data_IF_387551970064
#
_entry.id   IF_387551970064
#
_cell.length_a   1.000
_cell.length_b   1.000
_cell.length_c   1.000
_cell.angle_alpha   90.00
_cell.angle_beta   90.00
_cell.angle_gamma   90.00
#
_symmetry.space_group_name_H-M   'P 1'
#
loop_
_entity.id
_entity.type
_entity.pdbx_description
1 polymer ?
#
# COMPACT_ATOMS: atom_id res chain seq x y z
N UNK A 1 8.36 11.77 14.84
CA UNK A 1 8.63 11.41 16.16
C UNK A 1 7.31 9.83 15.75
N UNK A 2 8.09 8.64 15.01
CA UNK A 2 7.03 7.36 15.10
C UNK A 2 6.16 6.99 16.81
N UNK A 3 5.16 6.98 16.36
CA UNK A 3 4.44 6.38 17.49
C UNK A 3 4.48 5.29 18.29
N UNK A 4 5.21 4.77 19.35
CA UNK A 4 5.38 3.78 20.17
C UNK A 4 3.86 3.26 19.94
N UNK A 5 3.69 1.88 19.43
CA UNK A 5 1.68 1.14 20.19
C UNK A 5 2.42 -0.04 21.24
N UNK A 6 1.96 0.32 22.22
CA UNK A 6 2.50 -0.85 22.99
C UNK A 6 1.41 -2.33 22.80
N UNK A 7 1.73 -3.91 22.99
CA UNK A 7 1.36 -4.81 22.51
C UNK A 7 0.27 -5.05 22.16
N UNK A 8 -0.52 -4.46 23.68
CA UNK A 8 -2.08 -4.50 23.49
C UNK A 8 -2.50 -3.50 22.62
N UNK A 9 -2.07 -2.50 22.63
CA UNK A 9 -2.95 -2.04 21.29
C UNK A 9 -2.22 -2.34 19.74
N UNK A 10 -1.46 -3.21 19.81
CA UNK A 10 -0.88 -3.66 18.59
C UNK A 10 -2.19 -4.39 18.14
N UNK A 11 -2.32 -6.05 19.14
CA UNK A 11 -3.40 -6.78 19.29
C UNK A 11 -4.39 -6.62 18.94
N UNK A 12 -4.92 -5.34 19.48
CA UNK A 12 -5.91 -4.65 19.12
C UNK A 12 -6.34 -4.25 17.75
N UNK A 13 -5.29 -3.62 17.60
CA UNK A 13 -5.45 -2.58 15.67
C UNK A 13 -5.06 -4.39 15.06
N UNK A 14 -4.41 -5.29 15.12
CA UNK A 14 -4.61 -6.58 14.09
C UNK A 14 -5.97 -6.98 13.95
N UNK A 15 -6.74 -7.51 15.16
CA UNK A 15 -7.86 -7.78 15.21
C UNK A 15 -8.99 -7.02 14.54
N UNK A 16 -8.61 -5.63 14.74
CA UNK A 16 -9.79 -4.70 14.06
C UNK A 16 -9.66 -4.74 12.70
N UNK A 17 -8.29 -5.22 12.25
CA UNK A 17 -7.78 -4.63 10.85
C UNK A 17 -8.30 -5.89 9.72
N UNK A 18 -8.07 -7.01 10.34
CA UNK A 18 -9.05 -8.31 10.33
C UNK A 18 -10.39 -8.49 10.01
N UNK A 19 -11.15 -7.50 10.90
CA UNK A 19 -12.38 -7.66 10.92
C UNK A 19 -12.90 -6.63 9.81
N UNK A 20 -12.20 -5.35 9.42
CA UNK A 20 -12.76 -4.51 8.89
C UNK A 20 -12.11 -5.31 7.48
N UNK A 21 -11.45 -5.92 6.88
CA UNK A 21 -10.56 -6.17 5.76
C UNK A 21 -11.66 -7.36 5.32
N UNK A 22 -12.56 -8.17 6.32
CA UNK A 22 -13.53 -8.75 5.62
C UNK A 22 -15.44 -8.32 5.65
N UNK A 23 -15.37 -7.34 6.63
CA UNK A 23 -16.58 -6.70 6.92
C UNK A 23 -16.86 -5.13 6.35
N UNK A 24 -16.03 -4.33 6.23
CA UNK A 24 -16.03 -3.11 6.36
C UNK A 24 -15.62 -2.25 7.17
N UNK A 25 -15.28 -1.13 7.49
CA UNK A 25 -15.65 -0.14 8.68
C UNK A 25 -17.00 -0.51 8.91
N UNK A 26 -18.06 0.08 8.53
CA UNK A 26 -19.43 0.26 8.98
C UNK A 26 -19.86 -0.79 9.47
N UNK A 27 -19.98 -1.87 8.80
CA UNK A 27 -19.85 -3.58 9.41
C UNK A 27 -19.01 -4.31 10.76
N UNK A 28 -18.10 -3.53 11.08
CA UNK A 28 -17.52 -3.59 12.84
C UNK A 28 -17.97 -2.93 13.46
N UNK A 29 -17.91 -3.72 14.62
CA UNK A 29 -18.38 -3.01 16.16
C UNK A 29 -17.43 -2.81 17.04
N UNK A 30 -17.01 -2.08 17.76
CA UNK A 30 -16.30 -2.06 19.05
C UNK A 30 -16.17 -3.56 20.07
N UNK A 31 -17.84 -3.81 19.84
CA UNK A 31 -17.99 -5.27 20.52
C UNK A 31 -17.26 -6.34 19.76
N UNK A 32 -17.57 -6.62 18.62
CA UNK A 32 -16.98 -7.83 17.94
C UNK A 32 -15.66 -7.50 18.07
N UNK A 33 -15.11 -6.29 17.82
CA UNK A 33 -13.26 -6.04 18.25
C UNK A 33 -12.99 -6.71 19.84
N UNK A 34 -13.56 -5.95 20.49
CA UNK A 34 -13.19 -6.29 21.92
C UNK A 34 -13.54 -7.91 22.29
N UNK A 35 -14.30 -8.81 21.98
CA UNK A 35 -14.79 -9.92 22.07
C UNK A 35 -13.89 -10.62 21.20
N UNK A 36 -13.40 -10.66 20.24
CA UNK A 36 -12.29 -11.01 19.19
C UNK A 36 -11.05 -10.92 19.74
N UNK A 37 -11.10 -10.12 20.33
CA UNK A 37 -9.55 -9.41 20.79
C UNK A 37 -9.35 -10.21 22.31
N UNK A 38 -10.00 -10.96 22.90
CA UNK A 38 -10.34 -10.96 24.52
C UNK A 38 -10.55 -10.25 25.24
N UNK A 39 -11.15 -9.00 25.09
CA UNK A 39 -10.32 -7.86 26.19
C UNK A 39 -12.20 -7.64 26.56
N UNK A 40 -12.06 -6.46 27.84
CA UNK A 40 -13.38 -5.63 28.31
C UNK A 40 -13.31 -4.13 26.70
N UNK A 41 -14.57 -4.33 26.60
CA UNK A 41 -15.06 -3.15 25.46
C UNK A 41 -14.45 -1.98 26.24
N UNK A 42 -14.91 -1.45 27.40
CA UNK A 42 -13.71 -0.31 27.84
C UNK A 42 -12.29 0.08 27.37
N UNK A 43 -11.66 -1.49 27.07
CA UNK A 43 -10.15 -1.20 26.93
C UNK A 43 -10.40 -0.14 25.35
N UNK A 44 -11.03 -0.25 24.68
CA UNK A 44 -10.78 0.45 23.01
C UNK A 44 -11.27 1.86 23.59
N UNK A 45 -12.39 1.83 24.24
CA UNK A 45 -12.25 3.44 24.58
C UNK A 45 -11.25 4.26 25.36
N UNK A 46 -10.62 3.27 26.55
CA UNK A 46 -9.27 3.60 27.14
C UNK A 46 -8.34 3.54 26.16
N UNK A 47 -7.93 2.66 25.35
CA UNK A 47 -6.80 3.25 24.33
C UNK A 47 -6.98 3.89 22.92
N UNK A 48 -8.05 4.25 22.69
CA UNK A 48 -8.07 4.55 21.12
C UNK A 48 -9.51 6.11 21.44
N UNK A 49 -10.27 5.53 22.16
CA UNK A 49 -11.19 6.87 22.69
C UNK A 49 -12.66 6.59 21.87
N UNK A 50 -12.37 6.28 20.51
CA UNK A 50 -13.73 5.72 19.46
C UNK A 50 -13.07 4.83 18.70
N UNK A 51 -14.36 4.10 17.73
CA UNK A 51 -14.14 3.53 16.68
C UNK A 51 -13.54 4.29 15.70
N UNK A 52 -13.66 5.86 15.37
CA UNK A 52 -13.41 6.33 14.70
C UNK A 52 -11.69 6.79 14.57
N UNK A 53 -11.50 7.40 16.08
CA UNK A 53 -10.16 7.50 16.43
C UNK A 53 -9.17 5.64 16.28
N UNK A 54 -9.65 5.19 16.63
CA UNK A 54 -8.99 3.98 16.74
C UNK A 54 -8.81 3.49 14.70
N UNK A 55 -9.45 3.72 14.32
CA UNK A 55 -9.22 3.84 12.56
C UNK A 55 -7.82 4.71 12.23
N UNK A 56 -7.94 5.36 12.77
CA UNK A 56 -6.25 6.53 12.79
C UNK A 56 -5.57 6.20 13.07
N UNK A 57 -5.67 5.75 14.19
CA UNK A 57 -4.29 4.40 15.05
C UNK A 57 -3.90 3.45 13.85
N UNK A 58 -5.29 2.78 13.38
CA UNK A 58 -5.28 1.69 12.82
C UNK A 58 -4.19 2.00 11.25
N UNK A 59 -4.16 3.44 10.68
CA UNK A 59 -3.74 3.52 9.85
C UNK A 59 -2.18 4.25 10.21
N UNK A 60 -2.05 4.66 10.83
CA UNK A 60 -0.49 5.28 11.56
C UNK A 60 0.34 3.98 11.49
N UNK A 61 0.00 2.84 12.54
CA UNK A 61 0.49 1.12 12.61
C UNK A 61 0.49 0.86 11.46
N UNK A 62 -0.18 0.77 10.68
CA UNK A 62 0.12 0.11 8.93
C UNK A 62 0.78 1.09 8.23
N UNK A 63 0.86 2.41 8.50
CA UNK A 63 1.81 3.14 7.41
C UNK A 63 3.43 3.00 8.16
N UNK A 64 3.56 2.69 9.19
CA UNK A 64 5.08 2.20 10.10
C UNK A 64 5.58 1.29 9.61
N UNK A 65 4.14 -0.04 9.66
CA UNK A 65 4.57 -1.23 9.21
C UNK A 65 5.20 -1.53 7.45
N UNK A 66 4.16 -0.70 7.01
CA UNK A 66 4.85 -1.05 5.20
C UNK A 66 5.81 -0.38 5.17
N UNK A 67 5.94 0.93 5.86
CA UNK A 67 8.14 1.41 6.04
C UNK A 67 8.84 0.65 6.65
N UNK A 68 8.90 -0.10 7.24
CA UNK A 68 9.73 -1.49 7.77
C UNK A 68 9.54 -2.36 6.64
N UNK A 69 8.45 -3.26 6.26
CA UNK A 69 8.58 -4.03 5.49
C UNK A 69 9.09 -3.59 3.98
N UNK A 70 8.79 -2.50 3.61
CA UNK A 70 9.39 -1.78 2.57
C UNK A 70 10.65 -2.13 2.78
N UNK A 71 11.73 -1.08 3.44
CA UNK A 71 13.29 -1.37 3.97
C UNK A 71 13.49 -2.75 4.16
N UNK A 72 12.98 -3.57 4.62
CA UNK A 72 13.01 -4.66 4.78
C UNK A 72 13.12 -5.16 3.28
N UNK A 73 12.24 -5.41 2.32
CA UNK A 73 12.21 -5.86 1.27
C UNK A 73 13.43 -5.35 0.06
N UNK A 74 13.25 -4.22 0.39
CA UNK A 74 14.23 -3.86 -0.63
C UNK A 74 16.09 -3.95 -0.11
N UNK A 75 16.29 -4.59 1.02
CA UNK A 75 17.35 -4.88 0.94
C UNK A 75 17.70 -6.18 0.50
N UNK A 76 16.27 -7.45 0.64
CA UNK A 76 16.80 -8.31 -0.10
C UNK A 76 17.33 -8.64 -1.64
N UNK A 77 17.07 -7.25 -2.26
CA UNK A 77 16.86 -7.04 -4.06
C UNK A 77 17.82 -6.26 -4.06
N UNK A 78 19.01 -5.75 -3.24
CA UNK A 78 19.78 -4.77 -3.43
C UNK A 78 21.25 -4.75 -4.38
N UNK A 79 21.48 -6.23 -4.37
CA UNK A 79 22.59 -6.63 -5.23
C UNK A 79 21.82 -7.29 -6.40
N UNK A 80 20.60 -7.00 -6.64
CA UNK A 80 20.41 -7.51 -8.01
C UNK A 80 20.76 -6.57 -8.82
N UNK A 81 20.42 -6.99 -10.46
CA UNK A 81 20.21 -5.88 -11.41
C UNK A 81 19.11 -4.28 -11.68
N UNK A 82 19.50 -3.47 -12.18
CA UNK A 82 18.76 -2.25 -11.98
C UNK A 82 17.20 -2.98 -12.60
N UNK A 83 17.36 -3.34 -13.78
CA UNK A 83 15.96 -3.24 -14.25
C UNK A 83 15.13 -4.67 -13.46
N UNK A 84 16.08 -5.57 -12.53
CA UNK A 84 14.88 -6.48 -11.48
C UNK A 84 14.83 -5.75 -10.07
N UNK A 85 15.33 -4.38 -9.88
CA UNK A 85 15.32 -3.87 -8.74
C UNK A 85 13.72 -3.38 -9.08
N UNK A 86 13.54 -2.53 -9.76
CA UNK A 86 12.57 -1.67 -10.81
C UNK A 86 11.14 -2.60 -10.94
N UNK A 87 11.00 -3.55 -10.88
CA UNK A 87 10.39 -4.72 -11.55
C UNK A 87 9.82 -4.82 -10.00
N UNK A 88 10.90 -5.70 -9.20
CA UNK A 88 9.94 -5.98 -7.78
C UNK A 88 9.70 -4.85 -6.96
N UNK A 89 10.45 -3.34 -7.33
CA UNK A 89 9.99 -2.48 -6.51
C UNK A 89 8.32 -2.40 -6.74
N UNK A 90 8.02 -2.03 -8.50
CA UNK A 90 6.75 -2.22 -9.22
C UNK A 90 5.54 -3.17 -8.22
N UNK A 91 5.97 -4.33 -8.63
CA UNK A 91 5.06 -5.67 -7.54
C UNK A 91 4.87 -5.64 -6.67
N UNK A 92 5.93 -5.06 -5.43
CA UNK A 92 5.81 -4.87 -4.22
C UNK A 92 4.47 -3.84 -4.01
N UNK A 93 4.48 -2.93 -4.60
CA UNK A 93 4.23 -1.23 -4.07
C UNK A 93 2.74 -1.92 -4.62
N UNK A 94 2.39 -2.43 -6.14
CA UNK A 94 0.92 -2.47 -6.62
C UNK A 94 0.25 -4.07 -5.70
N UNK A 95 1.29 -5.09 -4.82
CA UNK A 95 0.50 -5.86 -4.11
C UNK A 95 0.05 -5.43 -3.07
N UNK A 96 0.70 -4.17 -2.40
CA UNK A 96 0.93 -4.27 -0.77
C UNK A 96 -0.84 -2.93 -1.14
N UNK A 97 -1.04 -2.35 -2.11
CA UNK A 97 -2.52 -1.54 -2.73
C UNK A 97 -3.17 -2.37 -2.64
N UNK A 98 -3.29 -3.27 -3.22
CA UNK A 98 -3.81 -4.26 -3.51
C UNK A 98 -4.90 -5.56 -2.30
N UNK A 99 -3.21 -5.60 -1.22
CA UNK A 99 -3.60 -6.40 0.08
C UNK A 99 -4.33 -5.49 0.63
N UNK A 100 -3.87 -4.26 1.13
CA UNK A 100 -4.69 -2.99 1.95
C UNK A 100 -6.08 -2.20 1.22
N UNK A 101 -6.75 -2.93 0.10
CA UNK A 101 -7.44 -2.02 -0.58
C UNK A 101 -8.35 -1.70 0.17
N UNK A 102 -9.23 -2.26 1.47
CA UNK A 102 -9.79 -1.63 2.33
C UNK A 102 -9.21 0.18 3.05
N UNK A 103 -8.67 0.12 3.36
CA UNK A 103 -8.28 1.43 3.71
C UNK A 103 -8.21 2.49 2.90
N UNK A 104 -7.94 2.72 1.07
CA UNK A 104 -8.53 3.37 0.52
C UNK A 104 -9.34 4.06 0.38
N UNK A 105 -10.82 3.77 1.02
CA UNK A 105 -11.92 4.60 1.09
C UNK A 105 -12.06 5.70 2.27
N UNK A 106 -11.51 4.71 3.56
CA UNK A 106 -10.97 5.42 4.53
C UNK A 106 -9.94 6.71 5.00
N UNK A 107 -8.84 6.17 4.08
CA UNK A 107 -7.95 7.17 3.94
C UNK A 107 -8.22 8.62 3.04
N UNK A 108 -8.71 8.67 2.05
CA UNK A 108 -9.45 9.65 1.40
C UNK A 108 -10.47 10.41 2.48
N UNK A 109 -10.65 10.13 3.01
CA UNK A 109 -11.89 11.09 3.65
C UNK A 109 -11.14 11.84 5.04
N UNK A 110 -10.43 10.67 5.99
CA UNK A 110 -9.24 11.52 6.77
C UNK A 110 -8.04 11.83 6.71
N UNK A 111 -7.31 12.02 5.55
CA UNK A 111 -6.43 12.86 4.79
C UNK A 111 -6.90 14.07 5.01
N UNK A 112 -8.53 14.41 4.81
CA UNK A 112 -8.84 15.71 4.36
C UNK A 112 -8.95 16.43 6.00
N UNK A 113 -9.10 16.07 7.10
CA UNK A 113 -9.20 16.30 8.38
C UNK A 113 -8.08 16.02 9.41
N UNK A 114 -7.07 15.14 9.20
CA UNK A 114 -6.04 14.81 10.06
C UNK A 114 -4.45 14.89 9.23
N UNK A 115 -3.71 16.30 9.78
CA UNK A 115 -2.77 16.88 9.01
C UNK A 115 -1.35 16.07 9.30
N UNK A 116 -1.42 15.05 10.73
CA UNK A 116 -0.20 14.41 10.97
C UNK A 116 -0.83 12.78 10.39
N UNK A 117 -1.42 12.46 9.80
CA UNK A 117 -2.07 11.27 9.29
C UNK A 117 -1.49 11.56 7.81
N UNK A 118 -1.60 12.51 6.96
CA UNK A 118 -0.86 13.13 5.69
C UNK A 118 0.73 13.28 5.68
N UNK A 119 0.98 13.38 6.74
CA UNK A 119 2.46 14.02 6.43
C UNK A 119 2.96 12.21 7.02
N UNK A 120 2.85 11.75 8.06
CA UNK A 120 3.46 10.21 7.55
C UNK A 120 3.23 9.20 6.13
N UNK A 121 2.29 9.72 5.91
CA UNK A 121 2.03 9.01 4.27
C UNK A 121 3.25 9.62 3.31
N UNK A 122 3.28 10.95 2.87
CA UNK A 122 3.95 12.03 2.59
C UNK A 122 5.64 11.47 2.85
N UNK A 123 5.76 11.54 3.95
CA UNK A 123 7.02 10.39 4.29
C UNK A 123 7.75 9.24 3.48
N UNK A 124 6.17 7.93 3.64
CA UNK A 124 6.44 7.01 2.85
C UNK A 124 6.50 7.40 1.50
N UNK A 125 6.21 8.17 0.66
CA UNK A 125 6.15 8.50 -0.65
C UNK A 125 7.33 8.97 -0.93
N UNK A 126 8.31 9.96 0.19
CA UNK A 126 9.49 10.55 -0.17
C UNK A 126 10.40 8.85 -0.33
N UNK A 127 10.04 8.35 0.45
CA UNK A 127 10.75 6.92 0.68
C UNK A 127 10.78 5.91 -0.46
N UNK A 128 9.88 5.81 -0.90
CA UNK A 128 9.77 5.33 -2.24
C UNK A 128 10.07 6.08 -3.57
N UNK A 129 10.05 7.25 -3.58
CA UNK A 129 10.71 8.27 -4.51
C UNK A 129 12.27 8.06 -4.50
N UNK A 130 12.60 8.73 -3.19
CA UNK A 130 14.20 8.10 -3.29
C UNK A 130 14.91 6.64 -3.86
N UNK A 131 14.03 5.23 -3.66
CA UNK A 131 14.28 4.04 -4.08
C UNK A 131 14.38 4.35 -5.52
N UNK A 132 12.80 4.66 -6.15
CA UNK A 132 13.05 4.41 -7.70
C UNK A 132 14.16 5.41 -8.38
N UNK A 133 14.65 6.35 -7.89
CA UNK A 133 15.95 7.17 -8.09
C UNK A 133 17.10 6.58 -8.23
N UNK A 134 17.38 5.97 -6.93
CA UNK A 134 18.73 5.41 -6.57
C UNK A 134 18.75 4.39 -7.81
N UNK A 135 17.37 3.71 -7.97
CA UNK A 135 17.61 2.13 -9.11
C UNK A 135 17.95 2.86 -10.29
N UNK A 136 17.00 4.23 -11.05
CA UNK A 136 16.95 4.93 -12.14
C UNK A 136 18.49 5.08 -12.32
N UNK A 137 19.38 5.78 -11.57
CA UNK A 137 20.39 6.35 -11.45
C UNK A 137 21.42 5.00 -11.77
N UNK A 138 21.22 3.97 -10.76
CA UNK A 138 22.08 2.59 -11.51
C UNK A 138 21.51 1.96 -12.65
N UNK A 139 20.35 2.04 -13.03
CA UNK A 139 20.13 1.38 -14.91
C UNK A 139 20.82 2.39 -15.62
N UNK A 140 20.83 3.90 -15.80
CA UNK A 140 21.83 4.55 -16.42
C UNK A 140 22.96 4.25 -16.34
N UNK A 141 23.36 3.87 -15.33
CA UNK A 141 24.96 4.21 -15.00
C UNK A 141 25.26 2.63 -15.70
N UNK A 142 24.64 1.81 -15.61
CA UNK A 142 25.00 0.28 -16.06
C UNK A 142 24.39 0.20 -17.81
N UNK A 143 24.08 1.52 -18.44
CA UNK A 143 23.79 1.25 -19.80
C UNK A 143 21.92 0.52 -19.86
N UNK A 144 21.49 -0.30 -18.71
CA UNK A 144 20.25 -0.69 -18.72
C UNK A 144 19.03 0.12 -19.10
N UNK A 145 19.15 1.17 -18.75
CA UNK A 145 18.15 2.54 -19.28
C UNK A 145 18.65 3.22 -19.20
N UNK A 146 17.58 4.27 -20.55
CA UNK A 146 18.57 5.05 -21.78
C UNK A 146 17.82 6.55 -21.49
N UNK A 147 16.94 6.73 -20.52
CA UNK A 147 15.97 7.80 -20.14
C UNK A 147 15.72 7.95 -18.86
N UNK A 148 15.83 9.03 -18.21
CA UNK A 148 16.34 9.52 -16.39
C UNK A 148 14.79 10.31 -16.27
N UNK A 149 13.61 9.57 -16.44
CA UNK A 149 12.28 10.35 -15.91
C UNK A 149 12.40 10.79 -14.88
N UNK A 150 11.30 12.01 -14.06
CA UNK A 150 11.15 12.31 -12.68
C UNK A 150 11.09 11.02 -12.07
N UNK A 151 11.40 11.03 -10.84
CA UNK A 151 10.71 9.50 -9.88
C UNK A 151 9.46 9.24 -9.57
N UNK A 152 9.20 10.67 -9.12
CA UNK A 152 7.97 10.95 -8.70
C UNK A 152 6.72 10.76 -9.64
N UNK A 153 7.52 10.99 -11.26
CA UNK A 153 6.44 10.67 -11.87
C UNK A 153 6.31 9.43 -12.26
N UNK A 154 7.36 8.19 -12.17
CA UNK A 154 6.93 7.07 -12.06
C UNK A 154 5.87 6.45 -10.92
N UNK A 155 6.60 6.87 -9.21
CA UNK A 155 5.35 6.83 -8.00
C UNK A 155 3.99 6.59 -8.69
N UNK A 156 3.83 8.16 -9.66
CA UNK A 156 2.43 8.31 -9.99
C UNK A 156 1.72 7.17 -11.14
N UNK A 157 2.73 6.98 -12.20
CA UNK A 157 2.32 6.06 -12.69
C UNK A 157 1.96 4.78 -12.08
N UNK A 158 2.75 4.26 -10.93
CA UNK A 158 2.31 2.90 -10.35
C UNK A 158 1.05 3.37 -9.56
N UNK A 159 0.94 4.56 -8.82
CA UNK A 159 -0.57 4.61 -7.98
C UNK A 159 -1.85 5.01 -8.96
N UNK A 160 -1.87 6.08 -9.44
CA UNK A 160 -2.67 5.69 -10.17
C UNK A 160 -3.73 4.54 -10.97
N UNK A 161 -2.91 3.97 -11.98
CA UNK A 161 -3.53 2.75 -12.46
C UNK A 161 -4.30 2.16 -11.58
N UNK A 162 -3.40 1.51 -10.34
CA UNK A 162 -3.66 1.01 -9.09
C UNK A 162 -4.72 1.09 -8.56
N UNK A 163 -4.54 2.13 -7.84
CA UNK A 163 -5.98 3.36 -7.30
C UNK A 163 -7.40 3.22 -7.93
N UNK A 164 -7.13 3.71 -9.48
CA UNK A 164 -8.42 3.38 -10.54
C UNK A 164 -8.64 2.22 -10.30
N UNK A 165 -7.84 1.10 -10.55
CA UNK A 165 -8.42 -0.37 -10.91
C UNK A 165 -9.16 -0.78 -9.17
N UNK A 166 -8.64 -0.86 -8.18
CA UNK A 166 -9.76 -1.16 -7.16
C UNK A 166 -10.38 -0.28 -6.77
N UNK A 167 -10.60 1.35 -7.11
CA UNK A 167 -12.19 2.26 -7.15
C UNK A 167 -12.90 1.53 -7.46
N UNK A 168 -12.50 1.76 -9.01
CA UNK A 168 -13.28 1.06 -10.23
C UNK A 168 -13.95 -0.17 -10.52
N UNK A 169 -14.13 -1.29 -9.38
CA UNK A 169 -14.35 -2.27 -9.44
C UNK A 169 -15.47 -2.59 -10.96
N UNK A 170 -16.37 -2.02 -11.13
CA UNK A 170 -17.70 -2.32 -11.88
C UNK A 170 -17.23 -1.92 -13.52
N UNK A 171 -16.18 -0.81 -13.48
CA UNK A 171 -15.65 -0.45 -14.77
C UNK A 171 -14.37 -2.09 -15.29
N UNK A 172 -13.64 -2.20 -14.14
CA UNK A 172 -12.48 -2.97 -14.17
C UNK A 172 -13.12 -4.67 -14.97
N UNK A 173 -14.52 -5.20 -14.10
CA UNK A 173 -15.39 -6.12 -14.16
C UNK A 173 -15.30 -6.50 -15.90
N UNK A 174 -15.82 -5.26 -16.76
CA UNK A 174 -16.01 -5.80 -18.29
C UNK A 174 -14.74 -6.17 -18.83
N UNK A 175 -13.63 -6.14 -18.48
CA UNK A 175 -12.20 -6.32 -18.85
C UNK A 175 -11.48 -7.48 -18.22
N UNK A 176 -12.21 -7.83 -17.18
CA UNK A 176 -11.43 -9.29 -16.45
C UNK A 176 -12.38 -10.36 -16.20
N UNK A 177 -12.36 -11.29 -16.57
CA UNK A 177 -12.62 -12.79 -16.53
C UNK A 177 -12.67 -13.46 -15.27
N UNK A 178 -13.52 -13.56 -14.55
CA UNK A 178 -13.26 -14.12 -13.09
C UNK A 178 -14.79 -14.92 -12.46
N UNK A 179 -15.01 -15.82 -11.71
CA UNK A 179 -15.98 -16.69 -11.18
C UNK A 179 -16.03 -16.20 -9.52
N UNK A 180 -15.50 -15.62 -9.33
CA UNK A 180 -15.31 -15.47 -7.66
C UNK A 180 -14.88 -14.08 -7.41
N UNK A 181 -14.98 -13.36 -6.19
CA UNK A 181 -14.36 -12.10 -6.25
C UNK A 181 -12.82 -12.05 -5.64
N UNK A 182 -12.52 -13.18 -5.01
CA UNK A 182 -10.62 -13.63 -4.85
C UNK A 182 -10.05 -13.48 -6.10
N UNK A 183 -10.72 -14.34 -7.50
CA UNK A 183 -10.31 -14.17 -8.59
C UNK A 183 -10.23 -13.12 -9.18
N UNK A 184 -11.09 -12.51 -9.39
CA UNK A 184 -11.22 -10.91 -9.64
C UNK A 184 -10.07 -10.21 -9.33
N UNK A 185 -10.10 -10.05 -7.50
CA UNK A 185 -8.94 -9.34 -7.24
C UNK A 185 -7.54 -10.01 -7.81
N UNK A 186 -6.85 -10.79 -7.83
CA UNK A 186 -6.12 -11.76 -8.72
C UNK A 186 -6.01 -11.37 -10.29
N UNK A 187 -6.79 -11.57 -10.98
CA UNK A 187 -6.49 -10.79 -12.20
C UNK A 187 -6.63 -9.52 -12.42
N UNK A 188 -7.37 -8.75 -11.51
CA UNK A 188 -7.22 -7.45 -11.58
C UNK A 188 -5.85 -6.64 -11.47
N UNK A 189 -4.77 -7.12 -10.58
CA UNK A 189 -3.72 -6.85 -9.89
C UNK A 189 -2.94 -7.52 -10.81
N UNK A 190 -2.82 -8.63 -11.74
CA UNK A 190 -1.92 -9.02 -12.68
C UNK A 190 -2.12 -8.46 -13.56
N UNK A 191 -3.45 -7.76 -14.18
CA UNK A 191 -3.47 -6.79 -15.30
C UNK A 191 -2.41 -6.10 -14.87
N UNK A 192 -3.45 -5.07 -14.10
CA UNK A 192 -2.25 -3.68 -13.92
C UNK A 192 -1.16 -3.86 -13.20
N UNK A 193 -0.49 -4.56 -12.87
CA UNK A 193 1.11 -5.06 -13.10
C UNK A 193 1.50 -4.89 -14.20
N UNK A 194 1.23 -6.05 -14.80
CA UNK A 194 1.85 -6.04 -16.51
C UNK A 194 1.46 -5.03 -17.55
N UNK A 195 0.14 -3.76 -17.16
CA UNK A 195 -0.03 -2.13 -17.69
C UNK A 195 1.45 -1.55 -17.38
N UNK A 196 1.47 -1.66 -16.12
CA UNK A 196 2.39 -0.22 -14.99
C UNK A 196 4.01 -0.74 -15.22
N UNK A 197 4.18 -1.97 -15.24
CA UNK A 197 5.43 -3.03 -15.95
C UNK A 197 5.88 -2.38 -17.35
N UNK A 198 5.12 -2.67 -18.64
CA UNK A 198 5.14 -1.87 -19.48
C UNK A 198 5.34 -0.66 -19.78
N UNK A 199 4.58 0.45 -18.90
CA UNK A 199 4.69 1.47 -19.19
C UNK A 199 5.53 2.33 -18.65
N UNK A 200 6.08 1.60 -17.20
CA UNK A 200 7.22 2.16 -16.46
C UNK A 200 8.94 1.91 -17.37
N UNK A 201 8.48 0.29 -17.85
CA UNK A 201 10.21 0.23 -18.29
C UNK A 201 9.88 0.94 -20.03
N UNK A 202 8.83 1.37 -20.61
CA UNK A 202 8.79 2.18 -21.83
C UNK A 202 9.72 3.54 -21.44
N UNK A 203 9.07 3.94 -20.43
CA UNK A 203 9.57 5.22 -19.97
C UNK A 203 11.33 5.22 -19.79
N UNK A 204 11.97 4.71 -19.80
CA UNK A 204 12.81 4.00 -18.67
C UNK A 204 14.04 3.84 -20.37
N UNK A 205 13.07 3.64 -21.06
CA UNK A 205 13.73 3.23 -22.29
C UNK A 205 14.44 2.33 -22.70
N UNK A 206 13.85 0.75 -21.87
CA UNK A 206 14.76 0.14 -21.79
C UNK A 206 14.12 -0.99 -22.95
N UNK A 207 15.61 -1.79 -23.53
CA UNK A 207 14.91 -2.94 -24.58
C UNK A 207 15.44 -4.24 -23.52
N UNK A 208 14.65 -4.85 -23.55
CA UNK A 208 14.53 -6.37 -23.30
C UNK A 208 16.20 -6.71 -24.20
N UNK A 209 17.46 -7.17 -23.95
CA UNK A 209 18.38 -7.60 -24.64
C UNK A 209 17.95 -9.45 -24.47
#
# INVERSE_FOLDING_TARGET
>A
MSKKFTDKQIHILNVAEELIAKKGFEGTSVREISSKAEINVAMISYYFGSKEKMMAYLYQFRVQKTREHFAEFTETIKDAKPQMQMREVIKYIVSQLFKYNYFHGFVTQEMRQTEHLKNELMEFYEICVAKIDDITKKGIAAGVFTFAPQPEDILTLILGPTLFTIRNRKFIEIFVVYNTDEKYMQEAEKKVKAYILMSVFALLGYVAQ
#
